data_IF_631610512538
#
_entry.id   IF_631610512538
#
_cell.length_a   1.000
_cell.length_b   1.000
_cell.length_c   1.000
_cell.angle_alpha   90.00
_cell.angle_beta   90.00
_cell.angle_gamma   90.00
#
_symmetry.space_group_name_H-M   'P 1'
#
loop_
_entity.id
_entity.type
_entity.pdbx_description
1 polymer ?
#
# COMPACT_ATOMS: atom_id res chain seq x y z
N UNK A 1 35.85 33.74 39.05
CA UNK A 1 35.70 32.23 37.98
C UNK A 1 37.23 31.50 38.18
N UNK A 2 37.90 32.16 37.91
CA UNK A 2 39.11 31.20 37.67
C UNK A 2 39.87 30.60 38.88
N UNK A 3 39.85 31.70 39.72
CA UNK A 3 40.93 31.04 41.05
C UNK A 3 39.25 29.73 41.66
N UNK A 4 38.13 29.91 41.24
CA UNK A 4 37.39 28.80 41.93
C UNK A 4 37.74 27.45 40.92
N UNK A 5 37.87 27.96 39.78
CA UNK A 5 38.35 26.36 39.26
C UNK A 5 39.75 25.45 39.65
N UNK A 6 40.44 26.62 39.31
CA UNK A 6 41.71 26.28 40.08
C UNK A 6 41.63 25.30 41.73
N UNK A 7 40.34 26.08 42.18
CA UNK A 7 40.55 25.15 43.46
C UNK A 7 40.20 23.62 43.57
N UNK A 8 39.18 23.36 42.25
CA UNK A 8 38.73 22.27 42.02
C UNK A 8 39.11 21.51 40.87
N UNK A 9 40.47 21.84 40.48
CA UNK A 9 40.76 21.03 39.37
C UNK A 9 40.24 19.42 39.36
N UNK A 10 40.99 18.97 40.58
CA UNK A 10 40.74 17.32 40.58
C UNK A 10 39.16 16.95 40.48
N UNK A 11 38.69 18.00 40.82
CA UNK A 11 36.92 17.12 40.55
C UNK A 11 36.67 17.52 39.01
N UNK A 12 36.69 18.55 38.90
CA UNK A 12 36.92 19.19 37.13
C UNK A 12 37.51 17.82 36.44
N UNK A 13 38.52 17.55 36.54
CA UNK A 13 38.96 16.73 35.52
C UNK A 13 38.65 14.96 36.02
N UNK A 14 38.20 14.77 37.88
CA UNK A 14 38.81 13.74 38.11
C UNK A 14 37.10 12.94 36.95
N UNK A 15 35.43 13.72 37.50
CA UNK A 15 34.30 13.25 37.14
C UNK A 15 34.42 13.09 35.87
N UNK A 16 34.57 13.83 35.14
CA UNK A 16 34.81 13.94 33.64
C UNK A 16 35.31 12.66 33.08
N UNK A 17 36.73 12.07 33.18
CA UNK A 17 37.50 11.03 33.34
C UNK A 17 36.67 9.75 33.53
N UNK A 18 36.02 9.96 34.57
CA UNK A 18 35.55 8.63 35.60
C UNK A 18 34.27 8.64 34.69
N UNK A 19 33.68 9.43 34.22
CA UNK A 19 32.17 9.37 32.94
C UNK A 19 32.57 8.22 31.64
N UNK A 20 34.02 9.02 31.37
CA UNK A 20 34.66 8.63 30.23
C UNK A 20 34.73 7.13 30.49
N UNK A 21 35.34 6.99 31.64
CA UNK A 21 35.59 5.40 31.73
C UNK A 21 34.35 4.67 31.54
N UNK A 22 33.59 4.86 32.18
CA UNK A 22 32.08 4.11 32.64
C UNK A 22 31.30 4.12 31.27
N UNK A 23 31.48 5.16 30.64
CA UNK A 23 31.13 5.21 29.05
C UNK A 23 32.03 4.22 28.03
N UNK A 24 33.36 4.12 28.43
CA UNK A 24 33.68 2.67 27.32
C UNK A 24 33.32 1.76 27.98
N UNK A 25 33.28 1.26 29.14
CA UNK A 25 32.93 0.01 29.93
C UNK A 25 31.55 -0.23 29.21
N UNK A 26 30.58 0.83 29.51
CA UNK A 26 29.26 0.11 28.85
C UNK A 26 29.44 -0.13 27.55
N UNK A 27 30.04 0.59 27.12
CA UNK A 27 30.51 0.82 25.08
C UNK A 27 30.14 -0.64 24.68
N UNK A 28 31.76 -1.38 25.40
CA UNK A 28 32.15 -2.90 25.09
C UNK A 28 30.88 -3.82 25.67
N UNK A 29 30.24 -3.64 26.67
CA UNK A 29 29.21 -4.65 26.96
C UNK A 29 28.33 -5.15 26.06
N UNK A 30 27.75 -3.90 25.34
CA UNK A 30 26.58 -3.12 24.01
C UNK A 30 26.94 -4.30 22.79
N UNK A 31 26.18 -5.16 22.14
CA UNK A 31 26.76 -6.27 21.05
C UNK A 31 26.69 -4.97 20.33
N UNK A 32 27.55 -6.08 19.31
CA UNK A 32 27.58 -5.09 18.07
C UNK A 32 26.84 -5.78 17.22
N UNK A 33 25.62 -4.44 16.76
CA UNK A 33 24.71 -4.42 15.57
C UNK A 33 25.11 -4.05 14.23
N UNK A 34 25.16 -5.03 13.35
CA UNK A 34 24.64 -4.80 12.17
C UNK A 34 23.78 -4.38 11.03
N UNK A 35 23.78 -3.17 10.11
CA UNK A 35 22.90 -3.26 9.23
C UNK A 35 22.97 -3.66 7.90
N UNK A 36 22.09 -4.53 7.61
CA UNK A 36 21.49 -4.75 6.13
C UNK A 36 20.64 -3.78 5.58
N UNK A 37 20.78 -3.62 4.43
CA UNK A 37 19.64 -2.96 3.23
C UNK A 37 19.83 -3.11 2.21
N UNK A 38 18.14 -3.65 1.76
CA UNK A 38 17.65 -4.30 0.61
C UNK A 38 16.95 -3.00 0.33
N UNK A 39 16.85 -2.59 -1.75
CA UNK A 39 16.21 -1.91 -2.36
C UNK A 39 15.33 -2.65 -2.82
N UNK A 40 13.90 -2.08 -3.15
CA UNK A 40 12.69 -2.63 -3.95
C UNK A 40 12.00 -1.58 -4.86
N UNK A 41 11.83 -2.25 -6.35
CA UNK A 41 10.96 -1.05 -6.87
C UNK A 41 9.60 -1.66 -6.90
N UNK A 42 9.04 -0.98 -6.74
CA UNK A 42 7.35 -1.52 -6.89
C UNK A 42 7.07 -1.21 -8.49
N UNK A 43 6.35 -2.50 -9.21
CA UNK A 43 5.82 -2.63 -10.53
C UNK A 43 5.37 -1.33 -10.84
N UNK A 44 5.95 -0.81 -11.36
CA UNK A 44 4.85 0.63 -12.47
C UNK A 44 3.62 0.04 -12.81
N UNK A 45 2.65 -0.11 -12.49
CA UNK A 45 1.33 -0.37 -13.47
C UNK A 45 1.63 0.90 -14.49
N UNK A 46 1.46 0.43 -15.48
CA UNK A 46 1.32 1.45 -16.82
C UNK A 46 0.20 2.37 -16.70
N UNK A 47 -0.23 3.57 -16.91
CA UNK A 47 -0.55 4.29 -16.70
C UNK A 47 -1.01 4.70 -17.60
N UNK A 48 -2.20 4.15 -18.46
CA UNK A 48 -2.83 4.90 -19.22
C UNK A 48 -2.55 6.21 -19.39
N UNK A 49 -2.47 6.90 -20.70
CA UNK A 49 -2.47 8.24 -20.76
C UNK A 49 -3.13 8.91 -20.00
N UNK A 50 -4.25 8.92 -19.76
CA UNK A 50 -5.38 9.83 -18.78
C UNK A 50 -5.07 10.15 -17.26
N UNK A 51 -3.61 8.80 -17.09
CA UNK A 51 -3.21 9.02 -15.23
C UNK A 51 -2.19 10.30 -15.42
N UNK A 52 -1.43 10.29 -16.57
CA UNK A 52 -0.52 11.59 -16.89
C UNK A 52 -1.06 12.74 -17.09
N UNK A 53 -2.33 12.95 -17.27
CA UNK A 53 -3.22 14.05 -17.70
C UNK A 53 -3.57 14.61 -16.12
N UNK A 54 -3.72 13.80 -15.34
CA UNK A 54 -4.36 14.36 -14.59
C UNK A 54 -3.56 14.63 -13.39
N UNK A 55 -2.33 13.92 -13.33
CA UNK A 55 -0.81 14.05 -12.77
C UNK A 55 -0.76 15.39 -13.22
N UNK A 56 -0.82 15.96 -14.56
CA UNK A 56 -0.53 17.61 -14.76
C UNK A 56 -1.52 18.49 -14.00
N UNK A 57 -2.53 18.14 -13.82
CA UNK A 57 -3.99 19.06 -13.24
C UNK A 57 -3.87 19.05 -11.87
N UNK A 58 -3.09 17.89 -11.14
CA UNK A 58 -2.99 16.88 -9.59
C UNK A 58 -1.63 17.92 -9.43
N UNK A 59 -1.08 18.11 -10.01
CA UNK A 59 0.27 19.40 -9.65
C UNK A 59 -0.14 20.44 -9.81
N UNK A 60 -0.83 21.26 -10.62
CA UNK A 60 -1.65 22.32 -10.10
C UNK A 60 -2.92 22.80 -8.99
N UNK A 61 -3.54 21.18 -8.83
CA UNK A 61 -4.42 21.38 -7.21
C UNK A 61 -3.38 20.63 -5.98
N UNK A 62 -2.20 20.53 -6.22
CA UNK A 62 -1.45 20.21 -4.93
C UNK A 62 -0.80 21.37 -4.29
N UNK A 63 -0.86 22.86 -4.89
CA UNK A 63 -0.72 23.96 -4.08
C UNK A 63 -1.63 24.01 -3.18
N UNK A 64 -3.03 24.06 -3.78
CA UNK A 64 -4.14 23.95 -2.35
C UNK A 64 -4.69 22.43 -1.83
N UNK A 65 -3.92 21.60 -2.23
CA UNK A 65 -4.93 20.07 -1.69
C UNK A 65 -3.68 19.15 -0.39
N UNK A 66 -2.48 19.48 0.11
CA UNK A 66 -1.52 19.54 0.74
C UNK A 66 -2.00 18.27 1.84
N UNK A 67 -3.62 18.18 1.86
CA UNK A 67 -4.29 17.46 2.87
C UNK A 67 -5.16 15.88 2.57
N UNK A 68 -5.51 15.49 1.19
CA UNK A 68 -5.71 14.42 1.08
C UNK A 68 -4.77 12.94 0.86
N UNK A 69 -4.34 12.80 1.82
CA UNK A 69 -3.36 12.01 1.88
C UNK A 69 -3.49 10.58 0.79
N UNK A 70 -3.05 10.72 -0.50
CA UNK A 70 -2.94 9.84 -1.42
C UNK A 70 -2.05 9.44 -1.33
N UNK A 71 -1.99 7.84 -0.57
CA UNK A 71 -1.24 7.45 -0.45
C UNK A 71 -0.43 6.97 -1.50
N UNK A 72 1.15 7.00 -1.76
CA UNK A 72 1.81 6.37 -2.74
C UNK A 72 1.48 5.09 -3.49
N UNK A 73 1.36 3.94 -4.55
CA UNK A 73 1.18 2.47 -4.23
C UNK A 73 2.19 2.25 -3.50
N UNK A 74 3.49 2.95 -3.35
CA UNK A 74 4.82 2.03 -2.53
C UNK A 74 4.03 1.61 -1.11
N UNK A 75 3.22 2.65 -0.74
CA UNK A 75 3.04 2.90 0.89
C UNK A 75 1.76 1.47 1.06
N UNK A 76 1.09 1.03 0.04
CA UNK A 76 0.71 -0.18 -0.12
C UNK A 76 1.53 -1.86 0.05
N UNK A 77 2.72 -1.79 -0.99
CA UNK A 77 3.54 -2.46 -0.30
C UNK A 77 4.37 -2.23 1.10
N UNK A 78 4.80 -1.63 1.28
CA UNK A 78 5.23 -0.74 2.93
C UNK A 78 4.32 -1.78 3.82
N UNK A 79 2.98 -1.09 3.45
CA UNK A 79 1.87 -1.98 4.33
C UNK A 79 1.58 -3.33 4.73
N UNK A 80 1.96 -3.99 3.39
CA UNK A 80 2.13 -5.49 3.08
C UNK A 80 3.32 -6.01 3.87
N UNK A 81 4.54 -5.48 3.97
CA UNK A 81 5.74 -5.77 4.28
C UNK A 81 5.62 -5.96 6.19
N UNK A 82 5.11 -4.77 5.97
CA UNK A 82 4.71 -5.27 7.82
C UNK A 82 3.71 -5.57 8.43
N UNK A 83 2.72 -6.41 7.26
CA UNK A 83 1.63 -7.40 7.54
C UNK A 83 2.55 -8.38 8.88
N UNK A 84 1.31 -8.89 9.57
CA UNK A 84 1.49 -9.84 10.19
C UNK A 84 2.23 -10.84 9.95
N UNK A 85 1.43 -11.52 8.66
CA UNK A 85 2.19 -12.46 7.84
C UNK A 85 2.93 -12.25 7.43
N UNK A 86 3.56 -11.35 6.90
CA UNK A 86 5.44 -11.48 6.68
C UNK A 86 5.85 -11.83 7.49
N UNK A 87 5.22 -11.38 9.07
CA UNK A 87 6.87 -11.27 10.23
C UNK A 87 6.67 -12.63 10.71
N UNK A 88 5.52 -12.92 10.71
CA UNK A 88 5.18 -14.87 11.15
C UNK A 88 5.99 -15.81 10.26
N UNK A 89 6.25 -15.27 8.97
CA UNK A 89 6.90 -16.32 8.07
C UNK A 89 8.62 -16.25 8.47
N UNK A 90 8.62 -14.71 8.22
CA UNK A 90 9.98 -14.77 8.90
C UNK A 90 10.70 -14.93 10.00
N UNK A 91 9.57 -15.04 11.21
CA UNK A 91 10.02 -15.27 12.50
C UNK A 91 10.09 -16.87 12.05
N UNK A 92 9.50 -17.70 11.44
CA UNK A 92 9.70 -19.04 11.52
C UNK A 92 10.65 -19.93 10.82
N UNK A 93 11.38 -18.55 9.51
CA UNK A 93 12.06 -18.92 8.60
C UNK A 93 13.59 -19.28 9.45
N UNK A 94 14.05 -17.61 10.42
CA UNK A 94 14.86 -17.67 10.64
C UNK A 94 14.91 -17.94 12.23
N UNK A 95 13.45 -19.02 12.68
CA UNK A 95 13.62 -18.76 14.07
C UNK A 95 14.12 -17.62 15.41
N UNK A 96 13.35 -16.65 14.59
CA UNK A 96 13.52 -15.54 15.88
C UNK A 96 13.63 -15.34 16.66
N UNK A 97 11.93 -16.39 16.64
CA UNK A 97 11.59 -16.16 18.19
C UNK A 97 12.85 -16.92 19.39
N UNK A 98 13.44 -17.89 18.85
CA UNK A 98 14.88 -18.64 19.72
C UNK A 98 15.69 -17.51 19.89
N UNK A 99 16.53 -16.97 19.17
CA UNK A 99 17.15 -16.01 18.44
C UNK A 99 17.23 -14.99 19.95
N UNK A 100 15.42 -14.18 19.50
CA UNK A 100 15.23 -12.78 20.51
C UNK A 100 14.98 -13.18 21.88
N UNK A 101 14.89 -14.54 22.42
CA UNK A 101 14.92 -15.22 23.51
C UNK A 101 13.25 -14.62 24.17
N UNK A 102 12.34 -14.83 23.10
CA UNK A 102 11.15 -14.36 23.30
C UNK A 102 9.86 -15.33 23.85
N UNK A 103 9.32 -15.75 24.17
CA UNK A 103 8.47 -16.58 24.61
C UNK A 103 7.15 -17.08 24.11
N UNK A 104 6.94 -15.56 23.71
CA UNK A 104 5.72 -15.75 22.68
C UNK A 104 5.50 -14.87 21.58
N UNK A 105 5.60 -15.44 20.60
CA UNK A 105 5.15 -15.30 19.23
C UNK A 105 5.02 -13.74 18.50
N UNK A 106 3.93 -12.68 19.56
CA UNK A 106 3.77 -11.41 19.57
C UNK A 106 4.49 -10.34 20.15
N UNK A 107 5.65 -10.99 20.82
CA UNK A 107 6.96 -10.24 21.27
C UNK A 107 8.18 -10.51 20.67
N UNK A 108 7.94 -11.62 19.64
CA UNK A 108 9.03 -11.67 18.90
C UNK A 108 8.91 -10.73 17.30
N UNK A 109 7.58 -10.64 17.33
CA UNK A 109 6.92 -9.74 15.98
C UNK A 109 7.29 -8.36 16.42
N UNK A 110 7.16 -8.01 17.97
CA UNK A 110 7.66 -6.53 18.19
C UNK A 110 9.03 -6.52 18.00
N UNK A 111 10.03 -7.13 18.45
CA UNK A 111 11.38 -7.17 18.66
C UNK A 111 11.98 -6.95 16.70
N UNK A 112 11.20 -7.95 15.76
CA UNK A 112 11.29 -7.93 14.91
C UNK A 112 11.62 -6.46 13.84
N UNK A 113 10.17 -5.93 14.43
CA UNK A 113 9.66 -4.60 13.97
C UNK A 113 10.61 -3.61 14.52
N UNK A 114 10.95 -3.32 15.43
CA UNK A 114 11.90 -2.62 16.34
C UNK A 114 13.40 -2.42 15.64
N UNK A 115 13.94 -3.66 15.32
CA UNK A 115 14.92 -4.25 14.18
C UNK A 115 14.53 -3.93 13.02
N UNK A 116 13.84 -3.15 12.29
CA UNK A 116 13.40 -3.51 10.73
C UNK A 116 12.84 -2.03 10.81
N UNK A 117 13.30 -1.28 9.65
CA UNK A 117 13.03 -0.13 9.11
C UNK A 117 12.51 -0.10 8.04
N UNK A 118 11.22 0.09 7.51
CA UNK A 118 10.64 -0.12 5.97
C UNK A 118 10.47 1.20 6.07
N UNK A 119 10.55 1.75 5.40
CA UNK A 119 10.10 3.14 4.18
C UNK A 119 10.11 3.44 3.00
N UNK A 120 9.55 4.09 2.13
CA UNK A 120 9.46 5.00 0.89
C UNK A 120 10.43 5.70 1.05
N UNK A 121 11.51 5.53 0.18
CA UNK A 121 12.48 6.68 -0.15
C UNK A 121 11.61 8.00 -1.25
N UNK A 122 11.94 8.84 -1.27
CA UNK A 122 12.03 10.55 -2.11
C UNK A 122 11.62 9.80 -3.67
N UNK A 123 12.54 8.81 -3.96
CA UNK A 123 12.43 8.41 -5.19
C UNK A 123 11.64 7.48 -5.43
N UNK A 124 10.72 6.91 -4.86
CA UNK A 124 9.10 5.84 -4.82
C UNK A 124 9.94 4.94 -4.46
N UNK A 125 11.11 4.29 -4.28
CA UNK A 125 11.54 2.72 -4.15
C UNK A 125 11.23 2.78 -2.61
N UNK A 126 11.50 1.52 -2.12
CA UNK A 126 11.04 0.68 -0.94
C UNK A 126 12.59 0.37 -0.26
N UNK A 127 13.15 1.03 0.74
CA UNK A 127 14.03 0.75 1.20
C UNK A 127 13.87 -0.25 2.58
N UNK A 128 14.38 -1.43 2.47
CA UNK A 128 14.16 -2.45 3.78
C UNK A 128 15.49 -2.17 4.11
N UNK A 129 15.50 -1.87 5.60
CA UNK A 129 17.16 -1.76 6.68
C UNK A 129 16.50 -3.23 7.80
N UNK A 130 17.48 -3.84 7.76
CA UNK A 130 17.62 -4.57 9.07
C UNK A 130 18.43 -4.93 9.87
N UNK A 131 18.67 -4.33 10.96
CA UNK A 131 19.81 -4.54 11.93
C UNK A 131 19.78 -6.23 12.90
N UNK A 132 20.33 -6.46 13.40
CA UNK A 132 21.15 -8.13 13.35
C UNK A 132 22.46 -8.04 14.25
N UNK A 133 22.85 -8.71 15.39
CA UNK A 133 23.86 -9.07 15.79
C UNK A 133 25.06 -9.41 14.90
N UNK A 134 24.20 -10.48 14.29
CA UNK A 134 24.70 -11.32 12.48
C UNK A 134 25.09 -10.59 11.44
N UNK A 135 26.07 -10.07 10.77
CA UNK A 135 25.95 -9.55 9.79
C UNK A 135 25.31 -10.16 8.07
N UNK A 136 25.46 -11.85 8.51
CA UNK A 136 24.51 -12.47 7.60
C UNK A 136 23.58 -12.62 7.79
N UNK A 137 22.87 -13.00 8.98
CA UNK A 137 21.21 -12.70 9.13
C UNK A 137 20.69 -11.64 9.02
N UNK A 138 21.13 -10.65 9.10
CA UNK A 138 21.09 -9.18 9.20
C UNK A 138 20.55 -9.07 7.67
N UNK A 139 21.67 -9.46 6.65
CA UNK A 139 21.64 -9.62 4.88
C UNK A 139 20.50 -10.11 4.21
N UNK A 140 20.29 -11.82 5.06
CA UNK A 140 19.32 -12.87 4.81
C UNK A 140 18.16 -12.16 5.12
N UNK A 141 17.48 -11.44 6.46
CA UNK A 141 16.30 -11.24 6.29
C UNK A 141 15.98 -10.22 5.65
N UNK A 142 16.47 -9.02 5.58
CA UNK A 142 16.44 -7.68 4.43
C UNK A 142 16.16 -8.84 3.08
N UNK A 143 16.41 -9.65 2.60
CA UNK A 143 16.39 -10.49 1.70
C UNK A 143 14.95 -11.09 1.29
N UNK A 144 14.94 -11.63 2.66
CA UNK A 144 13.51 -12.63 2.30
C UNK A 144 12.86 -11.76 2.86
N UNK A 145 12.74 -10.48 3.30
CA UNK A 145 11.26 -9.57 3.11
C UNK A 145 10.74 -9.83 1.78
N UNK A 146 11.71 -9.30 0.89
CA UNK A 146 11.31 -9.16 -0.36
C UNK A 146 10.81 -10.67 -0.93
N UNK A 147 11.26 -11.79 -0.71
CA UNK A 147 10.58 -12.90 -0.92
C UNK A 147 9.14 -13.07 -0.08
N UNK A 148 9.09 -13.04 0.38
CA UNK A 148 7.86 -13.13 1.35
C UNK A 148 7.19 -12.07 0.72
N UNK A 149 7.20 -11.32 0.26
CA UNK A 149 6.49 -10.16 -0.31
C UNK A 149 5.84 -10.48 -1.73
N UNK A 150 7.04 -10.84 -2.00
CA UNK A 150 6.59 -11.91 -3.55
C UNK A 150 5.85 -12.90 -3.73
N UNK A 151 5.96 -13.85 -2.73
CA UNK A 151 4.80 -14.62 -2.05
C UNK A 151 3.31 -14.21 -2.13
N UNK A 152 3.34 -13.39 -1.10
CA UNK A 152 2.28 -12.77 -0.95
C UNK A 152 1.55 -12.03 -2.17
N UNK A 153 2.47 -11.16 -2.53
CA UNK A 153 1.41 -11.09 -3.99
C UNK A 153 0.77 -11.49 -5.00
N UNK A 154 2.01 -12.60 -5.66
CA UNK A 154 1.64 -13.67 -5.93
C UNK A 154 0.41 -14.27 -5.38
N UNK A 155 0.20 -14.89 -4.39
CA UNK A 155 -0.86 -15.57 -4.08
C UNK A 155 -2.23 -14.48 -4.11
N UNK A 156 -2.10 -13.08 -3.97
CA UNK A 156 -3.20 -11.90 -3.76
C UNK A 156 -4.16 -11.99 -5.14
N UNK A 157 -2.76 -11.58 -5.95
CA UNK A 157 -3.28 -11.41 -7.58
C UNK A 157 -3.66 -12.71 -8.39
N UNK A 158 -3.22 -13.96 -8.05
CA UNK A 158 -3.86 -15.28 -8.26
C UNK A 158 -5.44 -14.90 -7.82
N UNK A 159 -5.50 -14.80 -6.69
CA UNK A 159 -7.09 -14.89 -5.99
C UNK A 159 -7.60 -14.08 -6.63
N UNK A 160 -6.99 -12.75 -7.04
CA UNK A 160 -8.13 -11.97 -7.53
C UNK A 160 -8.76 -12.00 -8.78
N UNK A 161 -7.81 -12.67 -9.56
CA UNK A 161 -8.00 -12.91 -11.11
C UNK A 161 -8.88 -14.26 -11.09
N UNK A 162 -8.67 -14.94 -10.53
CA UNK A 162 -9.58 -16.56 -10.12
C UNK A 162 -10.71 -15.39 -9.76
N UNK A 163 -10.88 -15.10 -9.08
CA UNK A 163 -12.63 -14.20 -8.22
C UNK A 163 -13.17 -13.66 -9.79
N UNK A 164 -12.24 -13.13 -10.70
CA UNK A 164 -12.83 -12.51 -11.51
C UNK A 164 -13.18 -13.41 -12.79
N UNK A 165 -12.38 -14.04 -13.16
CA UNK A 165 -12.75 -14.98 -13.86
C UNK A 165 -14.06 -15.62 -13.83
N UNK A 166 -14.31 -16.46 -12.38
CA UNK A 166 -15.38 -17.02 -11.72
C UNK A 166 -16.79 -16.07 -12.47
N UNK A 167 -16.73 -14.95 -11.67
CA UNK A 167 -17.30 -13.87 -12.19
C UNK A 167 -17.96 -13.23 -13.45
N UNK A 168 -17.42 -13.61 -14.44
CA UNK A 168 -17.74 -13.46 -15.71
C UNK A 168 -18.19 -15.18 -16.01
N UNK A 169 -17.68 -15.85 -15.62
CA UNK A 169 -18.11 -17.15 -16.36
C UNK A 169 -19.39 -17.49 -15.77
N UNK A 170 -19.74 -16.70 -14.19
CA UNK A 170 -21.52 -16.94 -14.29
C UNK A 170 -22.53 -16.20 -15.05
N UNK A 171 -21.38 -14.55 -14.98
CA UNK A 171 -22.56 -13.71 -16.05
C UNK A 171 -22.61 -14.36 -17.62
N UNK A 172 -21.18 -14.89 -18.07
CA UNK A 172 -21.60 -15.25 -19.14
C UNK A 172 -22.68 -16.58 -19.48
N UNK A 173 -22.88 -17.20 -18.38
CA UNK A 173 -23.74 -18.65 -18.68
C UNK A 173 -25.15 -17.61 -18.08
N UNK A 174 -25.64 -16.93 -17.26
CA UNK A 174 -26.60 -15.89 -17.34
C UNK A 174 -26.99 -15.69 -18.66
N UNK A 175 -26.09 -14.39 -19.91
CA UNK A 175 -26.48 -13.89 -20.71
C UNK A 175 -26.91 -15.17 -21.48
N UNK A 176 -26.20 -16.25 -21.67
CA UNK A 176 -26.84 -17.45 -22.85
C UNK A 176 -28.57 -17.77 -22.38
N UNK A 177 -28.67 -17.92 -21.26
CA UNK A 177 -29.77 -18.31 -20.85
C UNK A 177 -30.78 -17.53 -21.27
N UNK A 178 -30.33 -15.84 -21.12
CA UNK A 178 -31.18 -15.16 -21.10
C UNK A 178 -31.41 -14.32 -22.80
N UNK A 179 -30.43 -14.69 -23.46
CA UNK A 179 -30.34 -14.80 -25.00
C UNK A 179 -31.31 -15.71 -25.44
N UNK A 180 -31.30 -17.11 -25.43
CA UNK A 180 -32.46 -18.24 -25.37
C UNK A 180 -33.45 -18.19 -25.18
N UNK A 181 -33.87 -17.38 -23.87
CA UNK A 181 -34.93 -17.00 -23.53
C UNK A 181 -36.23 -15.86 -24.57
N UNK A 182 -34.96 -15.15 -24.95
CA UNK A 182 -35.42 -13.88 -26.07
C UNK A 182 -35.72 -14.41 -27.53
N UNK A 183 -35.19 -15.67 -27.67
CA UNK A 183 -34.65 -15.96 -29.19
C UNK A 183 -36.10 -16.71 -29.11
N UNK A 184 -36.83 -17.56 -28.35
CA UNK A 184 -37.39 -18.07 -28.09
C UNK A 184 -39.27 -17.52 -28.14
N UNK A 185 -38.87 -16.62 -27.34
CA UNK A 185 -40.13 -15.69 -27.71
C UNK A 185 -39.80 -14.45 -28.25
N UNK A 186 -39.21 -14.14 -29.27
CA UNK A 186 -39.40 -13.80 -30.50
C UNK A 186 -39.99 -14.68 -31.62
N UNK A 187 -39.40 -16.09 -31.92
CA UNK A 187 -39.81 -17.52 -32.33
C UNK A 187 -41.70 -17.17 -32.03
N UNK A 188 -41.88 -17.49 -31.21
CA UNK A 188 -43.06 -16.92 -30.72
C UNK A 188 -43.99 -16.20 -31.31
N UNK A 189 -43.25 -15.04 -31.04
CA UNK A 189 -44.15 -13.71 -31.57
C UNK A 189 -44.41 -13.74 -33.38
N UNK A 190 -42.97 -14.11 -34.12
CA UNK A 190 -43.36 -14.52 -35.36
C UNK A 190 -44.06 -15.77 -36.04
N UNK A 191 -44.33 -16.58 -34.65
CA UNK A 191 -45.42 -17.84 -35.54
C UNK A 191 -46.78 -17.11 -35.39
N UNK A 192 -47.25 -16.03 -34.36
CA UNK A 192 -48.34 -15.61 -34.16
C UNK A 192 -48.54 -14.10 -35.01
N UNK A 193 -47.76 -13.56 -35.47
CA UNK A 193 -47.79 -12.40 -35.90
C UNK A 193 -47.73 -12.35 -37.48
N UNK A 194 -47.00 -13.53 -38.47
CA UNK A 194 -46.45 -13.97 -39.58
C UNK A 194 -45.53 -12.60 -39.97
N UNK A 195 -45.38 -11.62 -38.91
CA UNK A 195 -44.08 -10.56 -39.75
C UNK A 195 -42.31 -11.21 -40.17
N UNK A 196 -42.52 -11.56 -41.33
CA UNK A 196 -40.53 -12.22 -41.72
C UNK A 196 -40.00 -11.33 -41.89
N UNK A 197 -40.11 -9.65 -42.41
CA UNK A 197 -39.09 -9.12 -42.90
C UNK A 197 -39.66 -7.81 -42.52
N UNK A 198 -38.34 -6.52 -41.43
CA UNK A 198 -38.13 -5.59 -41.55
C UNK A 198 -37.63 -4.70 -42.90
N UNK A 199 -38.00 -3.51 -42.82
CA UNK A 199 -37.01 -2.32 -43.55
C UNK A 199 -35.48 -2.02 -42.81
N UNK A 200 -34.47 -2.09 -43.52
CA UNK A 200 -33.55 -2.04 -43.13
C UNK A 200 -33.61 -0.96 -42.44
N UNK A 201 -33.53 0.69 -42.35
CA UNK A 201 -33.64 1.15 -41.27
C UNK A 201 -33.93 1.10 -39.87
N UNK A 202 -34.78 0.56 -40.05
CA UNK A 202 -36.03 0.40 -38.58
C UNK A 202 -34.46 -1.04 -37.61
N UNK A 203 -34.40 -2.01 -38.76
CA UNK A 203 -33.41 -2.88 -38.32
C UNK A 203 -31.83 -2.37 -37.65
N UNK A 204 -31.28 -1.05 -38.36
CA UNK A 204 -30.18 -0.69 -37.94
C UNK A 204 -30.47 0.36 -36.98
N UNK A 205 -31.33 1.32 -36.62
CA UNK A 205 -31.82 1.81 -35.66
C UNK A 205 -32.07 0.85 -34.13
N UNK A 206 -32.00 -0.14 -34.28
CA UNK A 206 -32.77 -1.44 -33.40
C UNK A 206 -31.45 -1.81 -32.68
N UNK A 207 -30.59 -2.35 -33.70
CA UNK A 207 -29.07 -2.68 -33.50
C UNK A 207 -28.50 -1.28 -32.83
N UNK A 208 -28.11 -0.60 -33.05
CA UNK A 208 -27.64 0.46 -32.77
C UNK A 208 -28.12 1.00 -31.12
N UNK A 209 -29.75 0.53 -30.69
CA UNK A 209 -29.98 1.11 -29.17
C UNK A 209 -29.73 -0.12 -28.85
N UNK A 210 -29.82 -1.31 -29.21
CA UNK A 210 -29.79 -2.62 -28.00
C UNK A 210 -28.11 -2.55 -27.85
N UNK A 211 -27.08 -2.17 -28.73
CA UNK A 211 -25.73 -2.11 -28.94
C UNK A 211 -25.66 -1.09 -27.32
N UNK A 212 -26.44 0.04 -27.41
CA UNK A 212 -25.65 0.95 -26.52
C UNK A 212 -26.16 0.65 -25.14
N UNK A 213 -27.77 -0.05 -24.85
CA UNK A 213 -27.84 -0.59 -23.72
C UNK A 213 -26.94 -2.05 -23.33
N UNK A 214 -26.55 -2.76 -23.76
CA UNK A 214 -25.89 -3.77 -23.57
C UNK A 214 -24.73 -3.24 -23.35
N UNK A 215 -24.42 -2.32 -23.77
CA UNK A 215 -22.62 -1.22 -23.28
C UNK A 215 -23.20 -0.73 -22.16
N UNK A 216 -23.87 -0.41 -21.30
CA UNK A 216 -24.25 0.83 -20.12
C UNK A 216 -24.66 -1.02 -19.40
N UNK A 217 -25.48 -2.10 -19.51
CA UNK A 217 -25.22 -3.19 -18.65
C UNK A 217 -24.58 -3.65 -18.58
N UNK A 218 -23.44 -3.98 -19.65
CA UNK A 218 -22.22 -4.65 -19.27
C UNK A 218 -21.26 -4.16 -18.33
N UNK A 219 -21.21 -2.24 -18.64
CA UNK A 219 -20.45 -1.17 -17.56
C UNK A 219 -21.07 -1.55 -16.00
N UNK A 220 -22.58 -1.85 -15.87
CA UNK A 220 -23.02 -1.89 -14.59
C UNK A 220 -22.40 -3.45 -14.28
N UNK A 221 -22.61 -3.96 -14.86
CA UNK A 221 -21.93 -5.60 -14.88
C UNK A 221 -20.30 -5.54 -14.11
N UNK A 222 -19.64 -4.77 -14.73
CA UNK A 222 -17.83 -4.58 -14.38
C UNK A 222 -17.84 -3.91 -13.19
N UNK A 223 -18.74 -2.89 -12.58
CA UNK A 223 -19.06 -1.88 -11.41
C UNK A 223 -18.98 -3.03 -10.33
N UNK A 224 -20.34 -4.09 -11.03
CA UNK A 224 -20.81 -4.51 -9.59
C UNK A 224 -19.48 -5.89 -9.51
N UNK A 225 -18.72 -6.35 -10.52
CA UNK A 225 -17.40 -6.95 -10.60
C UNK A 225 -16.46 -6.82 -9.86
N UNK A 226 -16.15 -5.21 -9.57
CA UNK A 226 -15.12 -3.96 -9.33
C UNK A 226 -15.68 -4.15 -7.38
N UNK A 227 -16.51 -3.86 -7.15
CA UNK A 227 -17.41 -4.10 -6.12
C UNK A 227 -16.95 -5.04 -4.85
N UNK A 228 -16.72 -6.23 -5.57
CA UNK A 228 -16.40 -7.44 -4.72
C UNK A 228 -15.23 -7.33 -4.64
N UNK A 229 -14.63 -7.38 -5.36
CA UNK A 229 -12.22 -7.40 -4.76
C UNK A 229 -11.75 -6.20 -5.07
N UNK A 230 -12.68 -4.42 -5.12
CA UNK A 230 -12.23 -3.24 -5.15
C UNK A 230 -12.60 -2.69 -4.50
N UNK A 231 -11.62 -1.59 -3.45
CA UNK A 231 -12.67 -0.57 -2.30
C UNK A 231 -12.96 0.16 -3.29
N UNK A 232 -14.19 0.63 -2.56
CA UNK A 232 -14.52 2.27 -2.70
C UNK A 232 -13.60 3.19 -3.46
N UNK A 233 -12.43 3.61 -3.06
CA UNK A 233 -11.94 4.46 -2.88
C UNK A 233 -10.52 4.37 -4.58
N UNK A 234 -10.75 2.72 -5.25
CA UNK A 234 -9.90 2.63 -6.03
C UNK A 234 -10.46 3.60 -7.36
N UNK A 235 -8.97 4.02 -8.19
CA UNK A 235 -9.41 5.27 -9.54
C UNK A 235 -10.47 4.90 -10.76
N UNK A 236 -9.75 3.00 -10.95
CA UNK A 236 -10.50 2.22 -11.60
C UNK A 236 -12.29 2.49 -11.41
N UNK A 237 -12.41 1.98 -10.10
CA UNK A 237 -14.14 1.82 -9.92
C UNK A 237 -15.09 3.29 -10.46
N UNK A 238 -14.29 4.22 -9.84
CA UNK A 238 -15.06 5.58 -9.96
C UNK A 238 -14.63 6.35 -11.31
N UNK A 239 -13.94 5.61 -12.45
CA UNK A 239 -13.85 6.04 -13.98
C UNK A 239 -15.32 5.35 -14.31
N UNK A 240 -15.12 3.96 -14.06
CA UNK A 240 -15.74 3.38 -14.32
C UNK A 240 -17.03 3.63 -13.99
N UNK A 241 -17.58 4.35 -12.96
CA UNK A 241 -18.51 4.80 -12.66
C UNK A 241 -19.01 6.39 -13.56
N UNK A 242 -18.09 7.06 -13.53
CA UNK A 242 -18.17 8.08 -14.43
C UNK A 242 -19.08 8.07 -15.90
N UNK A 243 -17.97 7.26 -16.54
CA UNK A 243 -18.19 6.26 -18.13
C UNK A 243 -19.54 5.86 -18.18
N UNK A 244 -20.33 5.01 -17.03
CA UNK A 244 -21.38 4.97 -16.76
C UNK A 244 -22.52 5.38 -16.90
N UNK A 245 -22.05 6.62 -16.03
CA UNK A 245 -23.44 7.73 -16.55
C UNK A 245 -23.27 8.66 -17.70
N UNK A 246 -22.40 8.84 -18.08
CA UNK A 246 -22.48 9.27 -19.23
C UNK A 246 -22.97 8.96 -20.37
N UNK A 247 -22.87 7.58 -20.57
CA UNK A 247 -23.54 6.46 -21.34
C UNK A 247 -24.52 6.61 -21.11
N UNK A 248 -25.30 6.22 -20.07
CA UNK A 248 -27.02 6.18 -19.70
C UNK A 248 -27.70 7.70 -20.00
N UNK A 249 -27.05 8.72 -20.18
CA UNK A 249 -27.87 9.84 -20.86
C UNK A 249 -28.23 10.04 -21.71
N UNK A 250 -26.75 9.55 -22.44
CA UNK A 250 -26.65 9.37 -24.24
C UNK A 250 -28.27 8.53 -24.75
N UNK A 251 -28.16 7.61 -23.99
CA UNK A 251 -28.84 6.57 -24.13
C UNK A 251 -30.56 7.13 -24.00
N UNK A 252 -30.56 8.13 -23.29
CA UNK A 252 -31.99 8.58 -22.75
C UNK A 252 -32.37 9.72 -23.66
N UNK A 253 -31.70 9.82 -24.54
CA UNK A 253 -31.63 11.05 -25.84
C UNK A 253 -31.71 10.19 -27.34
N UNK A 254 -31.03 8.98 -27.47
CA UNK A 254 -31.41 7.83 -28.30
C UNK A 254 -31.92 7.59 -28.88
N UNK A 255 -33.51 7.31 -27.17
CA UNK A 255 -34.74 6.75 -27.77
C UNK A 255 -35.80 7.43 -28.19
N UNK A 256 -35.90 8.62 -28.36
CA UNK A 256 -36.66 9.58 -28.89
C UNK A 256 -36.76 9.45 -30.01
N UNK A 257 -36.39 8.62 -30.73
CA UNK A 257 -36.68 8.59 -32.44
C UNK A 257 -37.74 8.05 -32.66
N UNK A 258 -38.74 9.09 -32.94
CA UNK A 258 -40.36 8.76 -33.68
C UNK A 258 -39.96 7.59 -34.17
N UNK A 259 -41.21 6.46 -33.61
CA UNK A 259 -41.79 5.12 -34.19
C UNK A 259 -43.02 5.41 -34.78
N UNK A 260 -43.60 6.86 -35.32
CA UNK A 260 -44.72 7.21 -35.46
C UNK A 260 -45.71 6.59 -36.60
N UNK A 261 -45.13 5.28 -37.11
CA UNK A 261 -46.27 4.81 -38.64
C UNK A 261 -46.19 2.86 -38.38
N UNK A 262 -46.23 2.07 -37.24
CA UNK A 262 -45.70 0.73 -37.48
C UNK A 262 -47.24 0.53 -36.91
N UNK A 263 -47.71 -0.80 -37.41
CA UNK A 263 -48.98 -1.19 -37.28
C UNK A 263 -48.62 -2.01 -35.69
N UNK A 264 -49.47 -2.03 -34.83
CA UNK A 264 -49.92 -2.62 -33.28
C UNK A 264 -48.90 -3.94 -33.47
N UNK A 265 -49.18 -4.78 -34.39
CA UNK A 265 -48.52 -6.02 -34.50
C UNK A 265 -46.99 -6.08 -34.99
N UNK A 266 -46.82 -5.12 -35.79
CA UNK A 266 -45.12 -4.88 -35.92
C UNK A 266 -44.56 -4.35 -34.88
N UNK A 267 -45.02 -3.53 -33.83
CA UNK A 267 -44.27 -3.28 -32.76
C UNK A 267 -43.81 -4.31 -31.89
N UNK A 268 -44.74 -5.32 -31.68
CA UNK A 268 -44.96 -6.17 -30.82
C UNK A 268 -43.48 -7.37 -31.27
N UNK A 269 -43.15 -7.22 -32.43
CA UNK A 269 -41.95 -8.06 -33.32
C UNK A 269 -40.57 -7.09 -32.86
N UNK A 270 -40.84 -5.56 -32.94
CA UNK A 270 -39.91 -5.11 -33.18
C UNK A 270 -39.19 -4.80 -31.81
N UNK A 271 -40.14 -5.10 -30.42
CA UNK A 271 -39.58 -4.94 -29.29
C UNK A 271 -38.96 -6.19 -29.01
N UNK A 272 -39.21 -7.44 -29.61
CA UNK A 272 -38.99 -8.39 -29.34
C UNK A 272 -37.40 -8.62 -29.89
N UNK A 273 -37.53 -8.44 -31.43
CA UNK A 273 -36.07 -8.09 -31.93
C UNK A 273 -35.37 -7.17 -31.45
N UNK A 274 -35.71 -6.53 -30.58
CA UNK A 274 -34.78 -5.36 -30.24
C UNK A 274 -34.17 -5.98 -28.23
N UNK A 275 -35.04 -6.95 -27.84
CA UNK A 275 -34.80 -7.74 -26.64
C UNK A 275 -33.39 -8.41 -27.28
N UNK A 276 -33.93 -9.65 -28.12
CA UNK A 276 -33.07 -10.39 -28.59
C UNK A 276 -31.59 -10.25 -29.39
N UNK A 277 -31.16 -8.63 -29.80
CA UNK A 277 -30.46 -8.16 -30.46
C UNK A 277 -29.22 -6.95 -29.04
N UNK A 278 -30.27 -7.10 -28.44
CA UNK A 278 -29.63 -6.49 -27.03
C UNK A 278 -29.00 -7.87 -26.07
N UNK A 279 -29.65 -8.96 -25.92
CA UNK A 279 -29.06 -10.02 -25.21
C UNK A 279 -27.84 -10.87 -26.19
N UNK A 280 -27.96 -10.34 -27.63
CA UNK A 280 -27.08 -11.00 -28.36
C UNK A 280 -25.38 -9.91 -27.98
N UNK A 281 -25.31 -8.79 -28.00
CA UNK A 281 -24.60 -7.94 -27.52
C UNK A 281 -24.24 -8.24 -26.24
N UNK A 282 -24.93 -8.16 -25.39
CA UNK A 282 -24.56 -8.90 -23.81
C UNK A 282 -23.72 -9.91 -23.70
N UNK A 283 -24.00 -11.10 -24.40
CA UNK A 283 -23.30 -12.13 -24.53
C UNK A 283 -22.02 -11.96 -25.05
N UNK A 284 -22.37 -11.56 -26.18
CA UNK A 284 -20.95 -11.25 -26.90
C UNK A 284 -19.51 -10.25 -26.09
N UNK A 285 -20.37 -9.31 -25.36
CA UNK A 285 -19.50 -8.92 -24.32
C UNK A 285 -19.03 -9.56 -23.35
N UNK A 286 -19.86 -10.16 -22.60
CA UNK A 286 -19.68 -11.16 -21.30
C UNK A 286 -18.51 -11.99 -22.03
N UNK A 287 -18.63 -12.77 -23.35
CA UNK A 287 -17.49 -13.58 -23.74
C UNK A 287 -15.96 -12.99 -23.73
N UNK A 288 -16.48 -11.82 -24.20
CA UNK A 288 -14.82 -11.46 -24.43
C UNK A 288 -14.55 -10.73 -22.90
N UNK A 289 -15.18 -10.50 -21.95
CA UNK A 289 -14.80 -10.22 -20.79
C UNK A 289 -14.15 -11.51 -20.20
N UNK A 290 -14.68 -12.51 -20.30
CA UNK A 290 -14.27 -13.90 -19.63
C UNK A 290 -13.09 -14.60 -20.43
N UNK A 291 -12.79 -13.96 -21.55
CA UNK A 291 -11.61 -14.10 -22.15
C UNK A 291 -10.52 -13.90 -21.36
N UNK A 292 -10.95 -11.98 -21.76
CA UNK A 292 -9.41 -11.37 -20.70
C UNK A 292 -9.40 -11.87 -19.42
N UNK A 293 -10.43 -12.09 -18.55
CA UNK A 293 -10.31 -12.29 -17.23
C UNK A 293 -9.64 -13.73 -17.21
N UNK A 294 -9.39 -14.78 -18.30
CA UNK A 294 -9.17 -16.32 -18.08
C UNK A 294 -7.16 -15.40 -18.86
N UNK A 295 -6.88 -14.85 -19.77
CA UNK A 295 -5.81 -14.39 -20.04
C UNK A 295 -5.07 -13.48 -18.42
N UNK A 296 -6.10 -12.78 -17.80
CA UNK A 296 -5.44 -12.08 -16.78
C UNK A 296 -4.89 -13.05 -15.71
N UNK A 297 -5.78 -14.03 -15.32
CA UNK A 297 -5.66 -15.38 -14.51
C UNK A 297 -4.37 -16.11 -15.23
N UNK A 298 -3.93 -16.21 -15.99
CA UNK A 298 -2.76 -16.70 -17.08
C UNK A 298 -1.63 -16.55 -16.78
N UNK A 299 -1.27 -14.72 -16.63
CA UNK A 299 -0.45 -14.26 -16.37
C UNK A 299 0.36 -14.12 -15.28
N UNK A 300 1.50 -14.63 -15.03
CA UNK A 300 2.79 -14.40 -13.98
C UNK A 300 2.05 -12.65 -13.13
N UNK A 301 1.74 -13.34 -12.15
CA UNK A 301 1.41 -11.77 -11.27
C UNK A 301 3.15 -10.95 -11.72
N UNK A 302 2.32 -9.84 -11.64
CA UNK A 302 3.58 -8.38 -11.74
C UNK A 302 4.48 -8.68 -10.48
N UNK A 303 6.28 -8.94 -11.39
CA UNK A 303 6.96 -9.77 -10.21
C UNK A 303 7.55 -8.06 -9.74
N UNK A 304 7.62 -8.08 -8.40
CA UNK A 304 8.59 -6.95 -7.61
C UNK A 304 9.87 -7.02 -7.80
N UNK A 305 10.45 -6.02 -8.28
CA UNK A 305 11.92 -6.04 -8.67
C UNK A 305 13.12 -5.48 -7.92
N UNK A 306 13.72 -6.46 -7.28
CA UNK A 306 14.80 -6.25 -6.85
C UNK A 306 16.06 -4.98 -7.37
N UNK A 307 16.09 -3.88 -6.84
CA UNK A 307 17.03 -3.26 -7.41
C UNK A 307 18.29 -3.30 -6.72
N UNK A 308 18.60 -3.50 -5.33
CA UNK A 308 19.42 -3.72 -4.20
C UNK A 308 19.11 -4.62 -3.57
N UNK A 309 19.97 -5.93 -3.69
CA UNK A 309 20.10 -6.72 -2.69
C UNK A 309 21.12 -6.93 -1.71
N UNK A 310 20.21 -6.57 -0.43
CA UNK A 310 20.79 -6.58 1.49
C UNK A 310 22.41 -7.62 0.77
N UNK A 311 23.40 -6.90 1.17
CA UNK A 311 25.12 -7.66 0.90
C UNK A 311 25.00 -7.45 2.70
N UNK A 312 26.33 -8.63 2.75
CA UNK A 312 26.24 -8.99 4.64
C UNK A 312 27.57 -7.46 4.85
N UNK A 313 27.04 -6.93 5.88
CA UNK A 313 27.80 -4.89 6.22
C UNK A 313 29.21 -6.10 6.84
N UNK A 314 30.02 -5.07 6.09
CA UNK A 314 31.68 -5.10 6.43
C UNK A 314 31.74 -4.52 7.60
N UNK A 315 30.91 -3.73 8.42
CA UNK A 315 31.16 -2.71 9.51
C UNK A 315 29.78 -2.49 9.97
N UNK A 316 30.53 -2.49 11.46
CA UNK A 316 29.13 -2.59 12.79
C UNK A 316 28.34 -1.00 12.45
N UNK A 317 27.09 -1.32 12.24
CA UNK A 317 26.30 -0.01 12.74
C UNK A 317 26.48 0.76 14.30
N UNK A 318 25.96 -0.06 14.86
CA UNK A 318 25.46 0.17 16.47
C UNK A 318 26.67 -0.55 17.07
N UNK A 319 27.01 -0.13 19.16
CA UNK A 319 26.94 1.72 19.20
C UNK A 319 27.88 2.31 17.96
N UNK A 320 27.38 3.60 18.02
CA UNK A 320 28.65 4.48 17.52
C UNK A 320 29.48 5.22 19.16
N UNK A 321 30.51 3.84 19.29
CA UNK A 321 31.37 4.24 20.25
C UNK A 321 31.73 5.71 20.95
N UNK A 322 32.25 6.11 19.40
CA UNK A 322 32.96 7.69 20.11
C UNK A 322 31.99 8.86 20.65
N UNK A 323 30.50 8.38 19.85
CA UNK A 323 29.59 9.64 20.60
C UNK A 323 28.70 8.61 22.28
N UNK A 324 28.88 8.02 22.41
CA UNK A 324 28.56 7.25 23.72
C UNK A 324 29.89 8.01 25.03
N UNK A 325 31.14 7.83 24.30
CA UNK A 325 32.63 8.22 24.95
C UNK A 325 32.03 9.70 25.39
N UNK A 326 32.12 10.33 24.12
CA UNK A 326 31.85 12.00 23.78
C UNK A 326 30.94 12.54 24.80
N UNK A 327 29.44 12.01 24.46
CA UNK A 327 28.20 11.81 25.86
C UNK A 327 28.80 11.71 26.71
N UNK A 328 29.19 10.69 27.96
CA UNK A 328 29.74 10.63 28.86
C UNK A 328 30.83 11.53 29.48
N UNK A 329 31.54 12.06 28.30
CA UNK A 329 32.61 12.89 28.86
C UNK A 329 31.74 14.55 29.20
N UNK A 330 30.97 14.60 27.96
CA UNK A 330 30.03 15.92 28.25
C UNK A 330 29.07 16.54 29.72
N UNK A 331 28.47 14.66 30.03
CA UNK A 331 27.73 14.64 31.13
C UNK A 331 28.66 14.80 32.53
N UNK A 332 29.84 13.63 32.13
CA UNK A 332 30.80 13.92 33.50
C UNK A 332 31.02 15.45 33.48
N UNK A 333 31.67 16.32 32.88
CA UNK A 333 31.82 17.68 32.77
C UNK A 333 30.65 18.40 33.32
N UNK A 334 29.29 18.11 33.12
CA UNK A 334 28.23 19.22 33.46
C UNK A 334 27.82 18.39 34.82
N UNK A 335 27.84 17.50 35.36
CA UNK A 335 27.95 17.08 36.42
C UNK A 335 29.18 17.55 37.49
N UNK A 336 30.16 17.72 37.27
CA UNK A 336 31.85 18.41 37.90
C UNK A 336 31.17 20.04 38.12
N UNK A 337 30.76 20.98 37.42
CA UNK A 337 30.33 21.80 37.46
C UNK A 337 28.93 22.03 38.12
N UNK A 338 28.25 21.32 38.01
CA UNK A 338 26.69 21.55 39.49
C UNK A 338 27.23 21.45 41.15
N UNK A 339 28.52 19.64 40.67
CA UNK A 339 28.91 19.62 41.74
C UNK A 339 29.36 20.70 42.80
N UNK A 340 30.57 21.45 42.01
CA UNK A 340 31.56 22.15 42.31
C UNK A 340 30.76 23.19 42.70
N UNK A 341 29.94 24.07 42.28
CA UNK A 341 28.84 25.19 42.40
C UNK A 341 27.86 24.64 43.68
N UNK A 342 27.65 23.60 43.86
CA UNK A 342 26.62 22.77 44.77
C UNK A 342 27.98 23.12 46.45
N UNK A 343 29.12 22.61 46.14
CA UNK A 343 30.01 22.46 46.75
C UNK A 343 30.47 23.96 47.86
N UNK A 344 30.43 25.00 47.16
CA UNK A 344 30.83 26.01 47.19
C UNK A 344 29.69 27.00 48.00
N UNK A 345 28.18 26.91 47.15
CA UNK A 345 27.22 27.21 48.03
C UNK A 345 27.00 26.85 49.46
N UNK A 346 27.13 25.28 49.69
CA UNK A 346 26.88 24.80 50.47
C UNK A 346 28.42 25.55 51.94
N UNK A 347 29.70 25.77 51.65
CA UNK A 347 30.77 26.44 51.86
C UNK A 347 30.22 27.75 52.43
N UNK A 348 29.32 28.43 51.56
CA UNK A 348 29.08 30.06 51.78
C UNK A 348 28.50 30.01 52.85
N UNK A 349 26.97 29.07 52.57
CA UNK A 349 25.93 29.57 53.98
C UNK A 349 26.57 29.08 55.14
N UNK A 350 27.35 27.95 55.22
CA UNK A 350 27.94 27.31 56.60
C UNK A 350 29.27 28.90 57.33
N UNK A 351 29.96 29.72 56.32
CA UNK A 351 30.52 30.26 56.85
C UNK A 351 29.88 31.60 57.37
N UNK A 352 28.86 31.81 56.70
CA UNK A 352 27.75 32.70 57.24
C UNK A 352 27.37 32.51 58.87
N UNK A 353 26.91 31.25 58.98
CA UNK A 353 26.29 30.98 60.07
C UNK A 353 27.34 30.87 60.91
N UNK A 354 28.59 30.71 60.91
CA UNK A 354 29.78 30.37 62.08
C UNK A 354 30.47 31.90 62.30
N UNK A 355 29.97 32.77 61.19
CA UNK A 355 30.18 34.61 61.45
C UNK A 355 29.32 35.04 62.91
N UNK A 356 27.79 34.70 62.27
CA UNK A 356 26.89 34.88 63.20
C UNK A 356 27.00 34.49 64.55
N UNK A 357 27.73 32.82 64.62
CA UNK A 357 27.60 32.52 66.46
C UNK A 357 29.05 33.33 66.67
N UNK A 358 29.48 33.67 65.95
CA UNK A 358 30.80 34.87 66.98
C UNK A 358 30.29 35.89 67.30
N UNK A 359 29.50 37.09 66.88
CA UNK A 359 28.70 38.18 66.97
C UNK A 359 27.92 37.91 68.08
N UNK A 360 27.55 36.97 68.94
CA UNK A 360 26.72 37.04 69.93
C UNK A 360 27.39 36.05 70.74
N UNK A 361 28.73 36.77 71.30
CA UNK A 361 29.28 36.43 71.96
C UNK A 361 30.60 37.58 72.35
#
# INVERSE_FOLDING_TARGET
ILAFLVKHKLLLIGLPLLGVLIGLAGSFIMPNIYSAKAVLMTPQQSQSGTAAMLGQLGALAGAAGGALGVKSPADLYVGLLKSRTVADRLLERFELQKIYGEKLASSARKELAKNTVIMTGKDGLINIEVDDESPKRAADIANAYHEELGKLTRTLAVTEASQRRLFFEKQLVQAREELATAEFNLQKTQEKTGVIQLEGQARAIIEGVAQLRAQIAAKEVQLGAMRTFATAQNPEYLRAQLNGREQESASKEGSLTSTGKVPQVGLEYLRKLREVKYHEAIMEIMARQFELAKVDEAKDSTTIQVVDKAIEPDKKSKPKRLFIVLGALVAGLFIALLWTFFIEAKNKVGGALTLSSRVIK
#
